data_IF_402953823680
#
_entry.id   IF_402953823680
#
_cell.length_a   1.000
_cell.length_b   1.000
_cell.length_c   1.000
_cell.angle_alpha   90.00
_cell.angle_beta   90.00
_cell.angle_gamma   90.00
#
_symmetry.space_group_name_H-M   'P 1'
#
loop_
_entity.id
_entity.type
_entity.pdbx_description
1 polymer ?
#
# COMPACT_ATOMS: atom_id res chain seq x y z
N UNK A 1 2.84 7.51 -3.12
CA UNK A 1 2.62 8.94 -2.75
C UNK A 1 2.00 9.62 -3.87
N UNK A 2 0.81 10.40 -3.20
CA UNK A 2 -0.74 10.57 -3.69
C UNK A 2 -0.46 12.36 -3.70
N UNK A 3 0.44 13.07 -3.27
CA UNK A 3 0.72 14.79 -2.93
C UNK A 3 -0.80 15.03 -1.79
N UNK A 4 -1.29 14.09 -1.38
CA UNK A 4 -2.39 14.29 0.20
C UNK A 4 -1.30 14.06 0.91
N UNK A 5 -1.15 12.58 1.13
CA UNK A 5 -0.83 12.31 2.59
C UNK A 5 0.88 12.59 2.62
N UNK A 6 1.27 12.39 1.59
CA UNK A 6 2.75 13.11 1.58
C UNK A 6 2.95 14.46 -0.02
N UNK A 7 3.76 15.56 0.50
CA UNK A 7 3.80 16.07 -0.71
C UNK A 7 4.27 15.85 -2.05
N UNK A 8 4.91 15.11 -2.23
CA UNK A 8 5.54 14.30 -3.03
C UNK A 8 4.79 13.13 -3.71
N UNK A 9 4.62 13.19 -5.08
CA UNK A 9 3.71 12.80 -6.01
C UNK A 9 4.78 11.66 -6.92
N UNK A 10 4.46 10.31 -6.61
CA UNK A 10 5.02 9.06 -7.36
C UNK A 10 4.63 8.17 -8.80
N UNK A 11 3.98 7.18 -8.26
CA UNK A 11 3.31 6.44 -9.36
C UNK A 11 2.41 5.66 -8.84
N UNK A 12 1.61 5.50 -9.79
CA UNK A 12 0.54 4.36 -9.32
C UNK A 12 0.46 2.92 -9.79
N UNK A 13 -0.77 2.30 -9.57
CA UNK A 13 -1.24 0.91 -9.99
C UNK A 13 -0.30 0.59 -11.77
N UNK A 14 -0.78 1.64 -12.69
CA UNK A 14 -0.37 1.15 -13.86
C UNK A 14 1.28 0.83 -14.07
N UNK A 15 2.11 1.74 -13.23
CA UNK A 15 3.58 1.20 -12.96
C UNK A 15 4.18 0.13 -12.27
N UNK A 16 3.45 0.28 -11.55
CA UNK A 16 3.57 -1.50 -10.71
C UNK A 16 3.39 -2.76 -11.94
N UNK A 17 2.11 -2.58 -12.78
CA UNK A 17 1.50 -3.62 -13.74
C UNK A 17 2.85 -3.58 -14.79
N UNK A 18 3.45 -2.47 -15.11
CA UNK A 18 4.57 -2.38 -15.88
C UNK A 18 5.78 -3.30 -15.65
N UNK A 19 6.10 -2.99 -14.28
CA UNK A 19 6.96 -3.61 -13.42
C UNK A 19 6.37 -5.53 -13.55
N UNK A 20 6.06 -5.71 -13.36
CA UNK A 20 5.07 -7.12 -13.16
C UNK A 20 5.54 -7.92 -14.34
N UNK A 21 5.33 -7.09 -15.67
CA UNK A 21 5.58 -7.89 -16.92
C UNK A 21 7.16 -8.35 -16.70
N UNK A 22 8.37 -7.83 -16.16
CA UNK A 22 9.62 -7.78 -16.47
C UNK A 22 10.32 -8.52 -15.70
N UNK A 23 9.74 -8.55 -14.04
CA UNK A 23 10.45 -9.32 -13.35
C UNK A 23 9.47 -10.90 -13.11
N UNK A 24 9.78 -11.83 -12.15
CA UNK A 24 9.22 -12.53 -11.52
C UNK A 24 9.76 -12.46 -10.01
N UNK A 25 10.26 -11.05 -9.00
CA UNK A 25 10.72 -10.67 -8.16
C UNK A 25 9.41 -10.82 -7.89
N UNK A 26 9.41 -10.65 -6.37
CA UNK A 26 7.98 -10.33 -4.66
C UNK A 26 8.02 -8.27 -5.14
N UNK A 27 7.05 -7.45 -5.44
CA UNK A 27 6.52 -6.85 -5.74
C UNK A 27 6.04 -6.26 -4.39
N UNK A 28 7.38 -5.17 -3.34
CA UNK A 28 6.25 -4.89 -2.15
C UNK A 28 5.72 -3.07 -2.46
N UNK A 29 4.60 -2.72 -2.38
CA UNK A 29 4.33 -1.81 -2.65
C UNK A 29 3.67 -0.73 -1.02
N UNK A 30 4.71 0.01 -0.96
CA UNK A 30 4.28 0.86 0.04
C UNK A 30 3.10 2.24 -0.01
N UNK A 31 2.38 2.21 0.56
CA UNK A 31 1.07 3.31 0.30
C UNK A 31 1.46 4.31 1.42
N UNK A 32 2.15 5.60 1.07
CA UNK A 32 2.04 6.50 1.45
C UNK A 32 0.55 7.92 0.57
N UNK A 33 -0.07 7.20 0.77
CA UNK A 33 -1.87 8.15 0.20
C UNK A 33 -3.07 7.86 1.14
N UNK A 34 -4.08 8.53 1.23
CA UNK A 34 -5.12 9.02 2.41
C UNK A 34 -6.53 8.28 1.88
N UNK A 35 -6.23 7.79 0.78
CA UNK A 35 -7.51 7.05 0.01
C UNK A 35 -6.82 5.49 -0.03
N UNK A 36 -6.53 4.96 1.20
CA UNK A 36 -5.63 3.28 1.28
C UNK A 36 -6.93 2.66 0.95
N UNK A 37 -7.90 2.49 1.58
CA UNK A 37 -8.95 1.19 1.28
C UNK A 37 -8.99 1.17 0.01
N UNK A 38 -9.93 2.25 -0.57
CA UNK A 38 -9.89 2.18 -2.27
C UNK A 38 -9.24 2.08 -3.21
N UNK A 39 -8.05 1.93 -2.67
CA UNK A 39 -6.90 1.97 -4.08
C UNK A 39 -5.91 0.19 -4.15
N UNK A 40 -6.04 -0.55 -2.18
CA UNK A 40 -5.88 -1.97 -2.55
C UNK A 40 -5.59 -2.73 -3.58
N UNK A 41 -7.35 -2.87 -3.88
CA UNK A 41 -7.34 -3.51 -5.31
C UNK A 41 -7.02 -3.70 -6.39
N UNK A 42 -6.78 -2.40 -6.31
CA UNK A 42 -5.62 -1.72 -7.90
C UNK A 42 -4.50 -2.11 -7.93
N UNK A 43 -4.05 -1.84 -6.65
CA UNK A 43 -2.17 -1.81 -6.44
C UNK A 43 -2.35 -3.90 -6.07
N UNK A 44 -3.12 -4.64 -5.96
CA UNK A 44 -3.02 -6.16 -6.26
C UNK A 44 -3.25 -6.81 -7.43
N UNK A 45 -4.45 -6.22 -8.52
CA UNK A 45 -4.66 -5.97 -9.24
C UNK A 45 -3.47 -5.95 -10.36
N UNK A 46 -2.73 -5.08 -10.02
CA UNK A 46 -0.97 -4.83 -10.84
C UNK A 46 -0.10 -5.43 -10.36
N UNK A 47 0.23 -6.80 -9.71
CA UNK A 47 0.41 -7.50 -9.26
C UNK A 47 1.43 -7.34 -8.75
N UNK A 48 1.09 -6.48 -7.01
CA UNK A 48 1.66 -6.48 -5.75
C UNK A 48 1.86 -7.56 -5.26
N UNK A 49 3.00 -8.30 -4.72
CA UNK A 49 2.59 -9.20 -3.37
C UNK A 49 2.80 -8.89 -1.52
N UNK A 50 2.96 -7.79 -1.73
CA UNK A 50 3.18 -6.66 -0.36
C UNK A 50 2.45 -5.60 -0.61
N UNK A 51 1.36 -5.15 0.53
CA UNK A 51 1.08 -3.90 0.72
C UNK A 51 0.95 -3.62 2.18
N UNK A 52 2.07 -2.39 2.15
CA UNK A 52 2.69 -1.75 3.27
C UNK A 52 2.12 -0.12 3.60
N UNK A 53 0.88 -0.21 4.54
CA UNK A 53 0.05 1.28 4.80
C UNK A 53 0.49 2.00 6.03
N UNK A 54 0.42 3.31 6.03
CA UNK A 54 0.30 4.20 7.03
C UNK A 54 -0.88 3.67 7.88
N UNK A 55 -0.52 3.47 9.32
CA UNK A 55 -1.16 3.67 10.53
C UNK A 55 -1.88 5.11 10.51
N UNK A 56 -1.63 6.16 9.82
CA UNK A 56 -1.69 7.19 10.16
C UNK A 56 -2.86 7.81 9.01
N UNK A 57 -2.60 6.62 7.74
CA UNK A 57 -3.10 7.13 6.44
C UNK A 57 -5.18 6.01 6.51
N UNK A 58 -5.37 5.36 7.68
CA UNK A 58 -6.41 4.89 7.94
C UNK A 58 -6.85 4.82 9.06
N UNK A 59 -8.12 4.78 9.05
CA UNK A 59 -8.96 4.41 9.98
C UNK A 59 -9.30 3.33 11.32
N UNK A 60 -9.19 2.33 10.52
CA UNK A 60 -9.32 0.76 11.39
C UNK A 60 -8.03 0.01 11.05
N UNK A 61 -6.70 0.36 11.35
CA UNK A 61 -5.83 -0.85 11.16
C UNK A 61 -6.15 -2.34 10.63
N UNK A 62 -6.83 -2.56 11.66
CA UNK A 62 -7.03 -4.00 11.34
C UNK A 62 -8.09 -4.30 10.26
N UNK A 63 -9.40 -3.56 10.01
CA UNK A 63 -10.27 -3.75 8.95
C UNK A 63 -9.31 -4.23 7.68
N UNK A 64 -8.46 -3.17 7.87
CA UNK A 64 -7.13 -2.82 6.27
C UNK A 64 -6.59 -3.79 5.84
N UNK A 65 -6.03 -3.85 7.60
CA UNK A 65 -4.88 -5.46 7.33
C UNK A 65 -5.64 -6.81 7.19
N UNK A 66 -6.79 -6.89 7.34
CA UNK A 66 -7.86 -8.43 6.90
C UNK A 66 -7.82 -7.90 5.52
N UNK A 67 -8.33 -6.95 5.36
CA UNK A 67 -8.65 -6.84 3.63
C UNK A 67 -7.29 -6.85 2.95
N UNK A 68 -6.32 -6.73 2.70
CA UNK A 68 -5.07 -6.73 2.42
C UNK A 68 -4.88 -8.41 2.11
N UNK A 69 -5.34 -8.91 3.53
CA UNK A 69 -4.84 -10.77 3.49
C UNK A 69 -5.91 -11.48 2.75
N UNK A 70 -7.20 -10.60 2.55
CA UNK A 70 -8.41 -11.48 2.04
C UNK A 70 -8.00 -11.12 0.32
N UNK A 71 -7.41 -10.20 0.03
CA UNK A 71 -7.28 -9.91 -1.82
C UNK A 71 -6.07 -10.78 -1.64
N UNK A 72 -5.23 -11.40 -1.30
CA UNK A 72 -4.20 -12.85 -1.51
C UNK A 72 -2.83 -11.79 -0.88
N UNK A 73 -2.35 -11.24 -0.80
CA UNK A 73 -1.31 -10.35 -0.48
C UNK A 73 -0.97 -10.11 1.09
N UNK A 74 0.79 -9.88 0.98
CA UNK A 74 1.11 -9.71 2.42
C UNK A 74 0.79 -8.75 3.37
N UNK A 75 0.02 -8.24 4.61
CA UNK A 75 -0.15 -7.16 4.63
C UNK A 75 1.54 -6.37 5.91
N UNK A 76 1.37 -5.07 5.54
CA UNK A 76 2.35 -4.45 6.31
C UNK A 76 2.16 -3.04 7.26
N UNK A 77 2.26 -2.65 8.09
CA UNK A 77 2.04 -1.61 8.80
C UNK A 77 3.01 -0.60 8.77
N UNK A 78 3.06 0.22 8.25
CA UNK A 78 4.43 1.52 8.46
C UNK A 78 3.66 2.56 9.67
N UNK A 79 5.42 3.06 10.39
CA UNK A 79 4.49 4.65 11.42
C UNK A 79 5.70 5.41 11.07
N UNK A 80 4.94 6.79 10.76
CA UNK A 80 5.87 7.90 11.14
C UNK A 80 6.78 7.66 12.32
N UNK A 81 8.12 8.66 12.11
CA UNK A 81 8.88 8.46 13.41
C UNK A 81 8.45 8.90 14.38
N UNK A 82 7.51 9.60 14.83
CA UNK A 82 7.01 10.33 15.87
C UNK A 82 5.71 9.70 16.34
N UNK A 83 5.26 8.44 15.70
CA UNK A 83 4.34 8.22 16.25
C UNK A 83 4.79 6.35 17.26
N UNK A 84 3.75 6.81 18.26
CA UNK A 84 3.85 5.78 19.35
C UNK A 84 3.91 4.57 18.94
N UNK A 85 4.19 3.43 19.36
CA UNK A 85 4.22 2.07 19.40
C UNK A 85 3.55 1.35 20.62
N UNK A 86 3.44 2.24 21.59
CA UNK A 86 2.31 1.84 22.99
C UNK A 86 1.25 1.90 22.99
#
# INVERSE_FOLDING_TARGET
MDGHFVPAISFGAPVVRGIRGVTSLPLDVHLMIDSVDSQLEAFVSAGANSITVHVEAISDPAATLRKIRELGVRPGLTLRPTTSVD
#
